data_IF_591380982364
#
_entry.id   IF_591380982364
#
_cell.length_a   1.000
_cell.length_b   1.000
_cell.length_c   1.000
_cell.angle_alpha   90.00
_cell.angle_beta   90.00
_cell.angle_gamma   90.00
#
_symmetry.space_group_name_H-M   'P 1'
#
loop_
_entity.id
_entity.type
_entity.pdbx_description
1 polymer ?
#
# COMPACT_ATOMS: atom_id res chain seq x y z
N UNK A 1 9.04 -24.88 38.52
CA UNK A 1 7.67 -25.12 38.20
C UNK A 1 6.98 -23.96 38.25
N UNK A 2 6.10 -22.55 37.81
CA UNK A 2 5.73 -22.75 36.25
C UNK A 2 5.75 -21.43 35.99
N UNK A 3 6.41 -21.20 34.93
CA UNK A 3 6.46 -20.17 33.97
C UNK A 3 5.25 -20.00 33.07
N UNK A 4 4.14 -19.10 33.80
CA UNK A 4 2.31 -19.67 32.86
C UNK A 4 3.32 -18.28 32.45
N UNK A 5 2.53 -18.91 30.80
CA UNK A 5 2.46 -18.04 29.58
C UNK A 5 1.25 -17.05 29.79
N UNK A 6 1.71 -15.48 29.82
CA UNK A 6 0.51 -14.88 29.80
C UNK A 6 -0.25 -15.27 29.11
N UNK A 7 -1.56 -15.19 29.69
CA UNK A 7 -3.05 -15.87 28.99
C UNK A 7 -3.31 -14.52 28.45
N UNK A 8 -3.77 -14.50 26.48
CA UNK A 8 -3.89 -13.44 25.78
C UNK A 8 -5.02 -12.63 25.88
N UNK A 9 -5.42 -12.54 27.48
CA UNK A 9 -6.58 -11.54 27.21
C UNK A 9 -6.80 -10.68 26.61
N UNK A 10 -5.23 -9.59 26.41
CA UNK A 10 -5.05 -8.55 25.70
C UNK A 10 -5.62 -9.02 24.54
N UNK A 11 -5.06 -10.12 23.27
CA UNK A 11 -5.48 -10.36 21.97
C UNK A 11 -7.72 -10.60 22.02
N UNK A 12 -7.97 -10.60 22.99
CA UNK A 12 -9.67 -10.90 23.08
C UNK A 12 -9.73 -9.56 22.78
N UNK A 13 -9.83 -8.54 23.93
CA UNK A 13 -10.21 -7.52 23.83
C UNK A 13 -9.40 -6.48 22.44
N UNK A 14 -8.39 -6.82 22.35
CA UNK A 14 -7.71 -5.57 21.03
C UNK A 14 -8.13 -6.19 19.96
N UNK A 15 -8.14 -7.72 19.42
CA UNK A 15 -8.32 -8.44 18.67
C UNK A 15 -9.53 -7.93 17.12
N UNK A 16 -10.34 -7.94 18.17
CA UNK A 16 -12.14 -7.24 17.51
C UNK A 16 -11.70 -5.69 17.09
N UNK A 17 -11.02 -5.03 18.02
CA UNK A 17 -10.92 -3.94 17.22
C UNK A 17 -9.73 -3.27 16.54
N UNK A 18 -8.46 -4.15 16.36
CA UNK A 18 -7.73 -4.58 15.57
C UNK A 18 -8.16 -5.38 14.20
N UNK A 19 -8.94 -5.99 14.62
CA UNK A 19 -9.69 -6.38 12.94
C UNK A 19 -10.46 -5.12 12.48
N UNK A 20 -11.12 -4.72 12.82
CA UNK A 20 -12.01 -3.73 12.29
C UNK A 20 -11.07 -2.69 11.93
N UNK A 21 -10.23 -2.20 12.62
CA UNK A 21 -9.07 -1.24 11.87
C UNK A 21 -8.19 -1.81 11.07
N UNK A 22 -7.88 -2.85 10.56
CA UNK A 22 -7.27 -3.80 9.81
C UNK A 22 -8.31 -4.06 8.23
N UNK A 23 -9.80 -4.31 8.76
CA UNK A 23 -10.39 -4.11 7.34
C UNK A 23 -10.29 -2.99 6.42
N UNK A 24 -11.06 -2.10 7.95
CA UNK A 24 -10.86 -0.49 6.88
C UNK A 24 -9.56 -0.07 6.23
N UNK A 25 -8.67 -0.62 6.85
CA UNK A 25 -7.13 -0.35 6.11
C UNK A 25 -7.10 -0.94 4.41
N UNK A 26 -7.62 -2.50 4.64
CA UNK A 26 -7.48 -3.33 3.69
C UNK A 26 -8.34 -2.87 2.57
N UNK A 27 -9.65 -3.02 2.68
CA UNK A 27 -10.43 -2.41 2.00
C UNK A 27 -10.25 -1.46 0.55
N UNK A 28 -9.57 -0.37 1.07
CA UNK A 28 -9.20 0.83 -0.20
C UNK A 28 -8.19 -0.10 -1.14
N UNK A 29 -6.90 -0.73 -0.18
CA UNK A 29 -6.31 -1.43 -0.88
C UNK A 29 -7.05 -2.82 -1.53
N UNK A 30 -7.80 -3.04 -1.36
CA UNK A 30 -8.41 -4.08 -2.43
C UNK A 30 -9.14 -3.59 -3.49
N UNK A 31 -9.19 -2.13 -3.78
CA UNK A 31 -10.32 -1.58 -4.26
C UNK A 31 -9.50 -1.56 -5.11
N UNK A 32 -8.42 -0.78 -5.05
CA UNK A 32 -7.49 -0.34 -5.98
C UNK A 32 -6.49 -1.65 -6.64
N UNK A 33 -6.28 -2.78 -5.57
CA UNK A 33 -6.03 -4.20 -6.51
C UNK A 33 -6.47 -4.23 -7.80
N UNK A 34 -8.08 -4.28 -7.49
CA UNK A 34 -9.14 -4.82 -8.75
C UNK A 34 -9.02 -3.48 -9.55
N UNK A 35 -8.92 -1.97 -9.40
CA UNK A 35 -8.92 -1.17 -10.24
C UNK A 35 -7.85 -1.53 -11.28
N UNK A 36 -6.79 -1.60 -11.00
CA UNK A 36 -5.11 -2.28 -11.28
C UNK A 36 -5.17 -3.62 -12.50
N UNK A 37 -6.29 -3.73 -12.31
CA UNK A 37 -6.40 -5.22 -13.54
C UNK A 37 -7.75 -5.08 -14.37
N UNK A 38 -8.52 -4.05 -13.96
CA UNK A 38 -9.71 -3.32 -14.29
C UNK A 38 -9.46 -2.27 -16.11
N UNK A 39 -10.55 -3.09 -16.74
CA UNK A 39 -10.30 -2.01 -17.96
C UNK A 39 -10.59 -0.80 -17.86
N UNK A 40 -9.92 0.39 -18.19
CA UNK A 40 -10.17 1.41 -17.83
C UNK A 40 -11.31 2.40 -18.85
N UNK A 41 -12.22 2.67 -18.54
CA UNK A 41 -12.92 3.40 -19.59
C UNK A 41 -13.30 5.02 -19.06
N UNK A 42 -13.19 5.93 -19.51
CA UNK A 42 -13.40 6.71 -19.46
C UNK A 42 -15.49 7.39 -18.84
N UNK A 43 -15.92 6.44 -19.36
CA UNK A 43 -17.39 6.85 -18.55
C UNK A 43 -17.74 6.09 -17.66
N UNK A 44 -17.27 5.19 -17.41
CA UNK A 44 -17.69 4.07 -16.22
C UNK A 44 -16.55 3.50 -15.09
N UNK A 45 -15.07 4.78 -15.13
CA UNK A 45 -13.92 4.35 -14.68
C UNK A 45 -13.32 3.71 -14.68
N UNK A 46 -14.01 2.11 -14.55
CA UNK A 46 -13.57 1.04 -14.79
C UNK A 46 -14.82 -0.07 -15.09
N UNK A 47 -14.28 -0.88 -15.56
CA UNK A 47 -15.16 -1.76 -16.59
C UNK A 47 -14.67 -3.29 -15.62
N UNK A 48 -15.12 -4.07 -15.19
CA UNK A 48 -14.67 -5.19 -14.89
C UNK A 48 -14.63 -6.40 -15.58
N UNK A 49 -13.78 -5.78 -16.53
CA UNK A 49 -12.73 -6.83 -18.11
C UNK A 49 -11.50 -7.36 -17.17
N UNK A 50 -11.21 -8.29 -16.65
CA UNK A 50 -9.94 -8.42 -16.21
C UNK A 50 -9.20 -8.49 -17.61
N UNK A 51 -7.84 -7.44 -16.99
CA UNK A 51 -6.76 -6.79 -18.29
C UNK A 51 -5.45 -7.03 -17.64
N UNK A 52 -4.69 -7.41 -18.10
CA UNK A 52 -2.83 -6.68 -17.48
C UNK A 52 -2.71 -5.49 -18.50
N UNK A 53 -3.30 -5.13 -19.39
CA UNK A 53 -2.88 -4.04 -20.00
C UNK A 53 -2.78 -2.74 -19.44
N UNK A 54 -3.01 -2.48 -18.19
CA UNK A 54 -2.45 -1.63 -17.29
C UNK A 54 -1.18 -1.68 -16.75
N UNK A 55 -0.55 -2.75 -17.11
CA UNK A 55 0.87 -2.51 -16.49
C UNK A 55 1.86 -2.80 -16.88
N UNK A 56 1.76 -2.86 -18.56
CA UNK A 56 1.65 -2.33 -19.73
C UNK A 56 2.06 -1.11 -19.51
N UNK A 57 1.19 -0.02 -19.03
CA UNK A 57 2.38 1.30 -19.17
C UNK A 57 3.47 1.50 -17.90
N UNK A 58 3.46 0.60 -17.37
CA UNK A 58 5.04 0.90 -16.21
C UNK A 58 5.88 0.90 -17.19
N UNK A 59 5.91 0.34 -18.12
CA UNK A 59 7.59 0.66 -19.17
C UNK A 59 7.53 1.26 -20.10
N UNK A 60 6.49 2.26 -20.48
CA UNK A 60 6.66 3.72 -20.54
C UNK A 60 7.11 4.40 -20.23
N UNK A 61 8.51 5.04 -21.01
CA UNK A 61 9.22 5.96 -20.64
C UNK A 61 9.11 6.88 -20.02
N UNK A 62 7.87 7.57 -19.95
CA UNK A 62 7.31 8.42 -19.43
C UNK A 62 6.93 8.27 -17.53
N UNK A 63 6.45 6.72 -17.62
CA UNK A 63 6.08 6.41 -15.93
C UNK A 63 7.25 6.19 -15.36
N UNK A 64 8.51 5.20 -16.27
CA UNK A 64 10.03 4.73 -16.03
C UNK A 64 10.94 6.16 -15.41
N UNK A 65 10.47 7.56 -16.30
CA UNK A 65 11.32 8.45 -16.02
C UNK A 65 11.09 9.00 -14.45
N UNK A 66 9.31 9.04 -14.27
CA UNK A 66 8.48 9.87 -13.13
C UNK A 66 9.11 9.12 -11.97
N UNK A 67 8.96 8.24 -12.08
CA UNK A 67 9.35 6.78 -10.85
C UNK A 67 10.71 7.33 -10.51
N UNK A 68 11.62 7.17 -11.29
CA UNK A 68 13.50 7.52 -10.91
C UNK A 68 13.40 9.13 -10.39
N UNK A 69 12.59 9.88 -10.56
CA UNK A 69 13.27 11.33 -10.58
C UNK A 69 12.19 10.99 -9.08
N UNK A 70 11.01 10.79 -8.40
CA UNK A 70 10.24 10.44 -7.32
C UNK A 70 11.07 10.21 -6.44
N UNK A 71 11.95 8.21 -7.13
CA UNK A 71 12.40 7.46 -6.52
C UNK A 71 14.12 8.72 -5.02
N UNK A 72 14.26 9.27 -6.46
CA UNK A 72 15.72 10.16 -6.40
C UNK A 72 15.25 10.78 -5.61
N UNK A 73 14.31 11.91 -5.56
CA UNK A 73 13.84 12.83 -4.66
C UNK A 73 13.46 12.58 -3.00
N UNK A 74 12.82 11.23 -2.95
CA UNK A 74 12.34 10.74 -1.84
C UNK A 74 13.90 10.27 -0.74
N UNK A 75 14.79 9.88 -1.61
CA UNK A 75 16.12 9.74 -1.42
C UNK A 75 16.69 10.30 -0.93
N UNK A 76 16.73 11.72 -1.49
CA UNK A 76 17.72 12.68 -1.01
C UNK A 76 16.90 13.42 0.18
N UNK A 77 15.61 13.51 0.32
CA UNK A 77 14.81 14.06 1.77
C UNK A 77 15.27 13.45 2.78
N UNK A 78 15.00 11.79 2.52
CA UNK A 78 15.00 10.67 3.49
C UNK A 78 16.60 10.63 3.84
N UNK A 79 18.15 11.35 3.25
CA UNK A 79 19.39 11.61 3.86
C UNK A 79 19.09 12.88 4.54
N UNK A 80 18.85 13.19 3.56
CA UNK A 80 19.05 14.96 4.14
C UNK A 80 18.35 14.94 5.90
N UNK A 81 16.81 14.30 5.82
CA UNK A 81 15.70 14.03 7.35
C UNK A 81 16.97 13.80 8.23
N UNK A 82 17.29 12.15 7.84
CA UNK A 82 18.46 11.60 8.89
C UNK A 82 19.92 12.00 9.34
N UNK A 83 20.44 12.85 8.29
CA UNK A 83 21.62 13.88 9.00
C UNK A 83 20.89 15.05 9.33
N UNK A 84 20.01 15.77 9.02
CA UNK A 84 19.68 16.72 10.23
C UNK A 84 18.68 16.66 11.65
N UNK A 85 18.53 15.30 11.27
CA UNK A 85 17.64 14.88 12.35
C UNK A 85 18.33 14.38 13.95
N UNK A 86 19.49 13.80 13.56
CA UNK A 86 20.34 13.12 14.28
C UNK A 86 21.87 13.71 13.62
N UNK A 87 22.13 14.80 14.20
CA UNK A 87 23.52 15.58 13.84
C UNK A 87 24.75 15.15 14.39
#
# INVERSE_FOLDING_TARGET
MEGGRPSPYWALFVGPYGAYLLLFLVLPFVNVALLSVYLHSPTKIAVAEFTGTNYAKLWEVYYATLFLRTLRLSLLVTIGCAVLGYP
#
